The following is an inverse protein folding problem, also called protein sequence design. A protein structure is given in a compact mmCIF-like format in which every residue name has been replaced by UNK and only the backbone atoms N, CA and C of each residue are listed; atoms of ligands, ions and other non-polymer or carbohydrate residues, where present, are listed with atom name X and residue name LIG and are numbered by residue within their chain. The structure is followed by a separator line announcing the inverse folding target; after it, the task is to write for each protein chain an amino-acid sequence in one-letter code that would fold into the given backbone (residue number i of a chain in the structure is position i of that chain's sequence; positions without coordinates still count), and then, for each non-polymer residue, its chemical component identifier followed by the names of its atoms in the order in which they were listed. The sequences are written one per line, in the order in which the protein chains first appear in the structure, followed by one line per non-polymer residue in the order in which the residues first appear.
data_IF_997727052825
#
_entry.id   IF_997727052825
#
_cell.length_a   1.000
_cell.length_b   1.000
_cell.length_c   1.000
_cell.angle_alpha   90.00
_cell.angle_beta   90.00
_cell.angle_gamma   90.00
#
_symmetry.space_group_name_H-M   'P 1'
#
loop_
_entity.id
_entity.type
_entity.pdbx_description
1 polymer ?
#
# COMPACT_ATOMS: atom_id res chain seq x y z
N UNK A 1 -7.01 -3.91 1.17
CA UNK A 1 -6.63 -4.85 1.92
C UNK A 1 -6.68 -3.82 3.42
N UNK A 2 -7.42 -3.99 4.63
CA UNK A 2 -6.52 -3.30 5.63
C UNK A 2 -5.63 -3.87 6.74
N UNK A 3 -4.02 -3.69 6.47
CA UNK A 3 -3.09 -4.15 7.40
C UNK A 3 -3.66 -3.55 8.62
N UNK A 4 -3.91 -4.67 9.80
CA UNK A 4 -3.94 -4.21 11.18
C UNK A 4 -2.87 -3.36 11.71
N UNK A 5 -1.46 -4.03 11.19
CA UNK A 5 -0.41 -3.00 11.71
C UNK A 5 -0.52 -1.60 11.15
N UNK A 6 -0.76 -1.28 9.59
CA UNK A 6 -1.22 -0.24 9.05
C UNK A 6 -2.03 0.52 9.69
N UNK A 7 -3.38 0.26 10.11
CA UNK A 7 -4.52 0.95 10.83
C UNK A 7 -3.91 1.20 12.09
N UNK A 8 -3.35 0.53 13.04
CA UNK A 8 -2.52 0.72 14.31
C UNK A 8 -1.87 2.04 14.18
N UNK A 9 -0.73 1.58 13.46
CA UNK A 9 0.27 3.13 13.18
C UNK A 9 -0.52 4.63 13.01
N UNK A 10 -1.72 4.62 11.78
CA UNK A 10 -2.51 5.29 11.59
C UNK A 10 -3.03 6.13 12.62
N UNK A 11 -3.43 5.08 13.51
CA UNK A 11 -4.51 5.06 14.50
C UNK A 11 -3.65 5.94 15.99
N UNK A 12 -2.13 5.02 15.89
CA UNK A 12 -1.32 6.06 17.00
C UNK A 12 -1.06 7.21 16.87
N UNK A 13 -1.16 7.45 15.42
CA UNK A 13 -0.29 8.90 14.49
C UNK A 13 -1.68 9.97 15.06
N UNK A 14 -3.22 9.75 14.94
CA UNK A 14 -4.29 10.46 14.87
C UNK A 14 -4.11 10.46 16.75
N UNK A 15 -4.36 9.65 17.61
CA UNK A 15 -4.01 9.84 18.79
C UNK A 15 -3.27 10.60 19.34
N UNK A 16 -1.85 10.34 18.49
CA UNK A 16 -0.57 11.26 19.21
C UNK A 16 -1.05 12.91 18.97
N UNK A 17 -1.67 13.30 17.51
CA UNK A 17 -2.20 14.08 17.18
C UNK A 17 -3.06 14.88 17.58
N UNK A 18 -4.25 14.67 18.41
CA UNK A 18 -5.46 14.53 19.24
C UNK A 18 -5.08 14.97 20.50
N UNK A 19 -4.88 16.41 20.87
CA UNK A 19 -4.84 17.33 22.23
C UNK A 19 -6.20 17.29 22.56
N UNK A 20 -7.14 16.70 21.86
CA UNK A 20 -8.62 16.61 23.06
C UNK A 20 -8.71 16.06 24.64
N UNK A 21 -9.39 16.49 25.13
CA UNK A 21 -9.37 15.65 26.69
C UNK A 21 -10.16 14.09 26.83
N UNK A 22 -10.84 13.94 25.32
CA UNK A 22 -11.73 12.76 24.92
C UNK A 22 -10.89 11.67 24.28
N UNK A 23 -11.68 10.63 24.94
CA UNK A 23 -10.92 9.17 24.71
C UNK A 23 -11.72 9.16 22.70
N UNK A 24 -11.31 8.96 21.75
CA UNK A 24 -11.94 8.84 20.37
C UNK A 24 -11.64 7.28 19.92
N UNK A 25 -12.48 6.80 19.10
CA UNK A 25 -12.04 5.73 18.27
C UNK A 25 -11.47 5.54 17.34
N UNK A 26 -10.16 5.78 17.33
CA UNK A 26 -8.78 6.04 16.44
C UNK A 26 -8.55 5.59 15.40
N UNK A 27 -8.88 3.62 16.34
CA UNK A 27 -9.16 2.88 14.83
C UNK A 27 -10.02 3.11 13.92
N UNK A 28 -11.53 3.71 14.20
CA UNK A 28 -12.33 3.88 13.25
C UNK A 28 -11.69 5.42 12.24
N UNK A 29 -11.40 5.98 12.57
CA UNK A 29 -10.77 6.94 12.26
C UNK A 29 -9.75 6.78 11.11
N UNK A 30 -8.75 5.58 11.19
CA UNK A 30 -7.83 5.43 10.59
C UNK A 30 -8.66 4.38 9.70
N UNK A 31 -9.49 4.04 9.44
CA UNK A 31 -9.96 3.04 8.41
C UNK A 31 -10.47 4.02 7.52
N UNK A 32 -10.98 5.10 7.97
CA UNK A 32 -11.61 6.01 7.16
C UNK A 32 -10.89 6.72 6.89
N UNK A 33 -9.61 7.36 6.97
CA UNK A 33 -8.55 7.44 6.55
C UNK A 33 -8.22 6.64 5.46
N UNK A 34 -8.16 5.73 5.43
CA UNK A 34 -6.99 4.41 4.41
C UNK A 34 -8.37 4.62 3.41
N UNK A 35 -9.58 4.24 3.86
CA UNK A 35 -10.98 4.48 2.79
C UNK A 35 -10.70 5.26 1.75
N UNK A 36 -10.18 6.43 2.24
CA UNK A 36 -10.34 7.66 1.35
C UNK A 36 -9.27 7.73 0.47
N UNK A 37 -7.89 7.32 1.19
CA UNK A 37 -6.75 7.53 0.60
C UNK A 37 -6.71 6.32 -1.07
N UNK A 38 -7.23 5.08 -0.58
CA UNK A 38 -7.73 3.93 -1.45
C UNK A 38 -8.88 4.67 -2.75
N UNK A 39 -10.06 5.29 -1.87
CA UNK A 39 -11.10 5.91 -3.01
C UNK A 39 -10.28 7.24 -4.03
N UNK A 40 -9.19 7.66 -3.31
CA UNK A 40 -8.80 8.86 -4.29
C UNK A 40 -7.64 8.45 -5.31
N UNK A 41 -7.91 7.10 -5.43
CA UNK A 41 -6.77 6.20 -6.43
C UNK A 41 -5.46 5.94 -6.14
N UNK A 42 -5.01 6.40 -4.58
CA UNK A 42 -3.81 6.31 -3.93
C UNK A 42 -3.70 4.53 -3.41
N UNK A 43 -2.81 4.55 -3.15
CA UNK A 43 -2.12 2.88 -2.57
C UNK A 43 -0.88 3.48 -1.71
N UNK A 44 -0.97 2.80 -0.93
CA UNK A 44 0.35 2.74 0.35
C UNK A 44 1.00 1.39 0.22
N UNK A 45 2.39 1.57 -0.22
CA UNK A 45 3.15 0.48 -0.56
C UNK A 45 4.70 0.21 1.00
N UNK A 46 4.78 -0.86 0.99
CA UNK A 46 5.82 -0.65 2.14
C UNK A 46 7.11 -0.60 1.48
N UNK A 47 7.68 0.36 2.08
CA UNK A 47 9.32 0.70 1.49
C UNK A 47 9.88 -0.28 1.28
N UNK A 48 10.19 -2.09 1.74
CA UNK A 48 10.79 -2.79 1.01
C UNK A 48 9.56 -4.10 0.87
N UNK A 49 9.95 -4.54 -0.50
CA UNK A 49 8.85 -5.66 -0.47
C UNK A 49 9.77 -6.74 0.03
N UNK A 50 8.94 -7.88 0.41
CA UNK A 50 9.45 -9.52 0.68
C UNK A 50 9.52 -9.66 -0.84
N UNK A 51 11.05 -10.90 -0.98
CA UNK A 51 11.99 -11.40 -1.74
C UNK A 51 10.56 -12.06 -2.71
N UNK A 52 10.30 -12.75 -1.89
CA UNK A 52 8.92 -13.65 -2.38
C UNK A 52 8.12 -13.10 -3.32
N UNK A 53 7.28 -11.77 -3.16
CA UNK A 53 6.88 -11.13 -3.78
C UNK A 53 7.64 -10.39 -5.43
N UNK A 54 9.02 -10.21 -5.22
CA UNK A 54 9.53 -9.81 -6.42
C UNK A 54 9.51 -11.10 -7.37
N UNK A 55 9.78 -12.33 -6.87
CA UNK A 55 9.50 -13.62 -7.70
C UNK A 55 8.25 -13.75 -8.03
N UNK A 56 7.40 -13.54 -7.28
CA UNK A 56 6.20 -13.25 -7.92
C UNK A 56 5.57 -12.42 -8.96
N UNK A 57 6.28 -11.27 -9.12
CA UNK A 57 5.81 -10.04 -9.87
C UNK A 57 6.73 -10.48 -11.39
N UNK A 58 8.12 -11.25 -11.46
CA UNK A 58 8.95 -11.56 -12.18
C UNK A 58 8.29 -12.59 -12.96
N UNK A 59 7.60 -13.49 -12.50
CA UNK A 59 6.76 -14.40 -12.87
C UNK A 59 5.93 -14.11 -14.01
N UNK A 60 4.77 -12.90 -14.02
CA UNK A 60 4.10 -12.26 -13.95
C UNK A 60 4.44 -11.52 -15.42
N UNK A 61 5.53 -10.94 -15.37
CA UNK A 61 6.14 -10.28 -16.40
C UNK A 61 6.12 -10.58 -17.66
N UNK A 62 6.34 -9.56 -18.87
CA UNK A 62 6.73 -10.01 -20.13
C UNK A 62 8.35 -10.03 -20.40
N UNK A 63 8.61 -11.75 -21.03
CA UNK A 63 10.06 -11.88 -21.53
C UNK A 63 9.85 -11.67 -22.92
N UNK A 64 11.19 -11.56 -23.23
CA UNK A 64 11.23 -11.18 -24.47
C UNK A 64 12.19 -9.56 -25.20
N UNK A 65 11.83 -9.33 -26.48
CA UNK A 65 12.25 -8.08 -26.90
C UNK A 65 11.61 -7.31 -26.62
N UNK A 66 11.83 -6.29 -25.84
CA UNK A 66 11.26 -5.29 -24.74
C UNK A 66 12.11 -3.98 -24.80
N UNK A 67 11.73 -3.00 -25.01
CA UNK A 67 12.46 -1.81 -24.56
C UNK A 67 12.31 -1.45 -23.60
N UNK A 68 13.55 -0.93 -23.03
CA UNK A 68 13.68 -0.76 -21.68
C UNK A 68 13.11 0.16 -20.89
N UNK A 69 12.41 1.18 -21.72
CA UNK A 69 11.06 2.08 -20.92
C UNK A 69 10.03 1.30 -20.92
N UNK A 70 9.84 0.43 -21.74
CA UNK A 70 8.28 -0.14 -21.79
C UNK A 70 8.61 -1.77 -20.81
N UNK A 71 9.93 -1.76 -19.93
CA UNK A 71 10.03 -2.81 -19.31
C UNK A 71 10.17 -2.50 -18.19
N UNK A 72 10.48 -1.29 -17.67
CA UNK A 72 10.52 -0.57 -16.26
C UNK A 72 9.02 -0.28 -16.12
N UNK A 73 8.00 0.11 -17.24
CA UNK A 73 7.00 0.21 -17.09
C UNK A 73 6.16 -1.12 -16.57
N UNK A 74 6.13 -2.12 -17.42
CA UNK A 74 5.51 -3.28 -17.09
C UNK A 74 6.09 -3.72 -15.84
N UNK A 75 7.48 -3.67 -15.06
CA UNK A 75 7.93 -4.00 -13.85
C UNK A 75 6.77 -3.34 -12.78
N UNK A 76 6.66 -2.10 -13.15
CA UNK A 76 6.22 -1.07 -12.33
C UNK A 76 4.39 -1.31 -12.05
N UNK A 77 3.97 -1.58 -13.08
CA UNK A 77 2.49 -1.88 -13.12
C UNK A 77 2.43 -3.01 -12.35
N UNK A 78 3.33 -4.12 -12.72
CA UNK A 78 2.90 -5.82 -12.27
C UNK A 78 2.76 -5.87 -11.04
N UNK A 79 4.14 -4.58 -10.74
CA UNK A 79 4.58 -4.64 -8.84
C UNK A 79 2.84 -4.01 -7.95
N UNK A 80 2.92 -2.87 -8.70
CA UNK A 80 1.58 -2.64 -8.21
C UNK A 80 0.41 -3.33 -8.26
N UNK A 81 -0.23 -3.88 -9.33
CA UNK A 81 -1.25 -5.06 -8.88
C UNK A 81 -0.78 -6.03 -8.22
N UNK A 82 0.47 -6.59 -8.04
CA UNK A 82 0.41 -7.76 -7.34
C UNK A 82 0.47 -7.23 -5.42
N UNK A 83 0.57 -5.75 -5.17
CA UNK A 83 0.63 -5.29 -3.74
C UNK A 83 -0.82 -4.67 -3.55
N UNK A 84 -1.58 -4.38 -4.93
CA UNK A 84 -3.05 -3.83 -4.40
C UNK A 84 -3.68 -5.16 -4.47
N UNK A 85 -3.85 -6.00 -5.28
CA UNK A 85 -4.61 -7.26 -5.39
C UNK A 85 -4.02 -7.94 -4.09
N UNK A 86 -4.66 -7.83 -2.89
CA UNK A 86 -4.88 -8.40 -1.94
C UNK A 86 -5.44 -8.20 -0.32
#
# INVERSE_FOLDING_TARGET
MNDPKLIDAIAAAIQKADSSYFNENYTKQAQAAFAVIEKSGYALVPKELPHETWTKVADTMKTGRIRPEEHVKDVYEKTLAQIALK
#
